data_IF_450104202751
#
_entry.id   IF_450104202751
#
_cell.length_a   1.000
_cell.length_b   1.000
_cell.length_c   1.000
_cell.angle_alpha   90.00
_cell.angle_beta   90.00
_cell.angle_gamma   90.00
#
_symmetry.space_group_name_H-M   'P 1'
#
loop_
_entity.id
_entity.type
_entity.pdbx_description
1 polymer ?
#
# COMPACT_ATOMS: atom_id res chain seq x y z
N UNK A 1 -21.00 -2.50 1.96
CA UNK A 1 -20.78 -1.34 2.25
C UNK A 1 -20.51 -0.46 1.53
N UNK A 2 -19.20 -0.77 0.71
CA UNK A 2 -18.20 -0.10 -0.10
C UNK A 2 -19.23 0.01 -1.86
N UNK A 3 -19.87 -1.12 -1.67
CA UNK A 3 -20.84 -1.42 -3.25
C UNK A 3 -21.86 -0.23 -3.34
N UNK A 4 -22.25 -0.11 -2.01
CA UNK A 4 -23.70 0.59 -1.44
C UNK A 4 -23.47 2.01 -1.52
N UNK A 5 -22.39 2.45 -1.41
CA UNK A 5 -21.95 4.07 -1.36
C UNK A 5 -21.67 3.95 -2.78
N UNK A 6 -21.21 3.46 -3.60
CA UNK A 6 -20.92 3.61 -5.05
C UNK A 6 -22.32 4.10 -5.87
N UNK A 7 -23.46 2.90 -5.75
CA UNK A 7 -24.67 3.46 -6.41
C UNK A 7 -24.95 4.38 -5.73
N UNK A 8 -25.12 5.12 -4.64
CA UNK A 8 -25.32 6.70 -4.99
C UNK A 8 -24.60 7.41 -4.97
N UNK A 9 -23.57 7.32 -6.07
CA UNK A 9 -21.74 8.19 -6.26
C UNK A 9 -21.29 9.12 -4.88
N UNK A 10 -21.69 8.53 -4.05
CA UNK A 10 -21.04 8.78 -2.50
C UNK A 10 -19.69 8.48 -2.99
N UNK A 11 -18.43 9.57 -2.46
CA UNK A 11 -17.05 9.01 -2.22
C UNK A 11 -16.33 8.05 -1.34
N UNK A 12 -15.80 7.02 -1.33
CA UNK A 12 -15.74 5.95 -0.12
C UNK A 12 -14.14 6.47 -0.08
N UNK A 13 -13.76 5.94 1.45
CA UNK A 13 -12.01 6.43 1.68
C UNK A 13 -12.00 5.45 2.95
N UNK A 14 -11.07 4.66 2.58
CA UNK A 14 -10.45 3.24 3.51
C UNK A 14 -9.54 4.13 3.75
N UNK A 15 -8.78 3.49 5.35
CA UNK A 15 -7.25 3.40 5.68
C UNK A 15 -6.94 1.88 5.93
N UNK A 16 -6.09 1.94 5.76
CA UNK A 16 -5.57 0.65 5.66
C UNK A 16 -3.99 1.20 6.60
N UNK A 17 -3.56 0.11 7.87
CA UNK A 17 -2.77 0.12 8.32
C UNK A 17 -2.39 -1.53 7.71
N UNK A 18 -0.96 -1.04 7.53
CA UNK A 18 0.42 -2.22 7.24
C UNK A 18 1.40 -2.39 8.27
N UNK A 19 1.44 -4.03 8.67
CA UNK A 19 2.82 -4.22 9.72
C UNK A 19 2.30 -4.24 11.00
N UNK A 20 0.90 -5.20 10.87
CA UNK A 20 0.59 -5.10 12.61
C UNK A 20 1.40 -6.75 13.10
N UNK A 21 1.19 -6.33 14.45
CA UNK A 21 2.24 -7.73 15.23
C UNK A 21 1.24 -8.95 14.48
N UNK A 22 1.95 -10.07 14.47
CA UNK A 22 1.50 -11.11 13.96
C UNK A 22 0.81 -11.10 12.12
N UNK A 23 1.16 -10.14 11.42
CA UNK A 23 0.48 -10.00 9.86
C UNK A 23 1.84 -10.66 9.54
N UNK A 24 1.36 -12.09 8.62
CA UNK A 24 2.27 -12.52 7.50
C UNK A 24 1.73 -11.67 6.09
N UNK A 25 2.64 -12.34 5.66
CA UNK A 25 2.97 -11.58 4.18
C UNK A 25 1.29 -12.48 3.41
N UNK A 26 0.53 -13.22 3.79
CA UNK A 26 -0.67 -13.71 3.29
C UNK A 26 -1.52 -12.83 3.44
N UNK A 27 -2.06 -12.38 4.81
CA UNK A 27 -2.70 -11.50 5.47
C UNK A 27 -2.45 -9.89 4.64
N UNK A 28 -1.74 -9.53 4.70
CA UNK A 28 -1.23 -8.34 3.63
C UNK A 28 -1.83 -8.59 2.55
N UNK A 29 -1.27 -9.60 2.17
CA UNK A 29 -2.24 -9.89 0.39
C UNK A 29 -3.63 -10.07 0.40
N UNK A 30 -4.49 -10.80 1.30
CA UNK A 30 -5.47 -11.33 1.48
C UNK A 30 -6.22 -8.93 1.89
N UNK A 31 -5.71 -8.47 2.85
CA UNK A 31 -5.80 -7.00 2.81
C UNK A 31 -5.95 -5.82 1.75
N UNK A 32 -5.06 -6.31 0.64
CA UNK A 32 -5.03 -5.68 -0.53
C UNK A 32 -6.19 -6.30 -1.68
N UNK A 33 -6.23 -7.49 -1.82
CA UNK A 33 -7.16 -8.18 -2.17
C UNK A 33 -8.48 -7.79 -2.07
N UNK A 34 -8.59 -7.32 -1.27
CA UNK A 34 -10.16 -7.22 -0.32
C UNK A 34 -9.97 -5.45 -0.75
N UNK A 35 -9.26 -4.91 -0.65
CA UNK A 35 -9.40 -3.74 -1.65
C UNK A 35 -9.29 -3.36 -2.60
N UNK A 36 -8.54 -4.05 -3.50
CA UNK A 36 -8.68 -4.87 -4.85
C UNK A 36 -10.26 -4.16 -5.23
N UNK A 37 -10.89 -5.69 -4.91
CA UNK A 37 -12.20 -6.24 -4.92
C UNK A 37 -13.51 -4.96 -4.11
N UNK A 38 -12.93 -4.10 -3.15
CA UNK A 38 -14.48 -3.30 -2.96
C UNK A 38 -13.80 -2.22 -3.27
N UNK A 39 -12.76 -1.62 -4.53
CA UNK A 39 -12.95 -0.32 -5.39
C UNK A 39 -13.14 0.81 -4.64
N UNK A 40 -12.43 1.33 -3.48
CA UNK A 40 -13.00 2.35 -2.93
C UNK A 40 -12.54 3.79 -4.08
N UNK A 41 -13.26 4.66 -3.64
CA UNK A 41 -12.56 6.29 -4.31
C UNK A 41 -11.04 6.63 -3.85
N UNK A 42 -10.89 6.56 -2.94
CA UNK A 42 -9.40 6.53 -2.25
C UNK A 42 -9.04 5.83 -1.51
N UNK A 43 -7.88 5.35 -1.04
CA UNK A 43 -7.25 5.02 0.17
C UNK A 43 -6.16 5.60 0.65
N UNK A 44 -6.03 5.39 1.66
CA UNK A 44 -4.62 5.87 2.51
C UNK A 44 -4.42 4.78 3.24
N UNK A 45 -2.53 4.45 2.95
CA UNK A 45 -2.05 3.46 4.01
C UNK A 45 -1.02 4.21 4.82
N UNK A 46 -0.89 3.49 5.93
CA UNK A 46 0.35 3.71 7.09
C UNK A 46 0.83 2.48 7.49
N UNK A 47 2.39 2.60 8.10
CA UNK A 47 2.67 1.41 8.96
C UNK A 47 1.96 1.33 10.54
N UNK A 48 1.79 0.66 10.60
CA UNK A 48 1.07 0.56 12.18
C UNK A 48 2.34 0.69 13.23
N UNK A 49 1.98 1.84 14.08
CA UNK A 49 2.66 1.79 15.16
C UNK A 49 2.09 1.47 16.52
N UNK A 50 3.06 0.97 16.99
CA UNK A 50 2.94 0.41 18.69
C UNK A 50 2.55 1.27 19.90
N UNK A 51 1.78 2.18 19.90
CA UNK A 51 1.70 3.63 20.76
C UNK A 51 2.03 2.81 22.44
N UNK A 52 2.97 3.28 22.88
CA UNK A 52 2.99 3.21 24.34
C UNK A 52 1.56 2.93 25.78
N UNK A 53 1.57 1.90 26.76
CA UNK A 53 -0.10 2.18 26.80
C UNK A 53 -0.95 1.25 26.44
N UNK A 54 -1.23 1.24 24.94
CA UNK A 54 -1.71 0.47 24.30
C UNK A 54 -2.25 -1.47 24.02
N UNK A 55 -3.23 -1.78 24.20
CA UNK A 55 -3.01 -3.46 24.02
C UNK A 55 -2.01 -3.63 22.74
N UNK A 56 -2.19 -3.04 21.59
CA UNK A 56 -1.40 -3.48 20.49
C UNK A 56 -0.19 -3.30 20.94
N UNK A 57 0.35 -2.08 21.87
CA UNK A 57 2.06 -2.25 22.24
C UNK A 57 2.02 -3.41 22.93
N UNK A 58 1.23 -3.69 23.97
CA UNK A 58 1.86 -5.02 24.60
C UNK A 58 1.81 -6.03 23.96
N UNK A 59 1.02 -6.37 22.91
CA UNK A 59 0.90 -7.85 21.99
C UNK A 59 2.17 -7.52 20.76
N UNK A 60 2.54 -6.52 20.27
CA UNK A 60 4.26 -6.24 20.02
C UNK A 60 5.18 -6.55 20.63
N UNK A 61 5.29 -5.97 21.91
CA UNK A 61 6.44 -6.53 22.93
C UNK A 61 6.53 -7.57 23.58
N UNK A 62 5.16 -8.44 23.06
CA UNK A 62 4.93 -10.01 23.79
C UNK A 62 5.51 -10.64 22.13
N UNK A 63 5.27 -10.20 21.07
CA UNK A 63 5.37 -10.88 19.81
C UNK A 63 7.04 -10.66 19.75
N UNK A 64 7.76 -9.75 20.51
CA UNK A 64 9.24 -9.76 20.12
C UNK A 64 9.38 -9.18 19.00
N UNK A 65 8.37 -8.36 18.38
CA UNK A 65 8.60 -7.25 16.93
C UNK A 65 8.98 -5.97 17.26
N UNK A 66 8.98 -5.53 18.57
CA UNK A 66 9.32 -4.09 19.02
C UNK A 66 11.01 -3.94 18.45
N UNK A 67 11.60 -2.95 17.83
CA UNK A 67 12.75 -2.67 17.77
C UNK A 67 12.66 -1.19 18.59
N UNK A 68 13.32 -1.46 19.83
CA UNK A 68 12.97 0.35 20.46
C UNK A 68 13.39 1.08 20.36
N UNK A 69 14.68 0.93 19.98
CA UNK A 69 15.69 2.01 19.33
C UNK A 69 15.03 3.09 18.32
N UNK A 70 14.46 2.33 17.16
CA UNK A 70 13.68 2.72 15.93
C UNK A 70 12.29 3.38 16.67
N UNK A 71 11.55 2.75 17.62
CA UNK A 71 10.57 3.30 18.07
C UNK A 71 10.76 4.88 18.37
N UNK A 72 11.79 5.11 19.29
CA UNK A 72 12.30 6.32 20.12
C UNK A 72 12.51 7.08 18.56
N UNK A 73 13.16 6.47 17.88
CA UNK A 73 14.04 7.83 16.81
C UNK A 73 12.59 7.80 15.61
N UNK A 74 11.79 7.03 15.47
CA UNK A 74 10.87 7.30 14.46
C UNK A 74 9.89 8.71 14.46
N UNK A 75 10.45 9.41 13.19
CA UNK A 75 9.55 10.55 13.20
C UNK A 75 8.03 10.42 12.01
N UNK A 76 7.63 9.19 11.91
CA UNK A 76 6.38 9.08 11.19
C UNK A 76 6.08 7.64 10.84
N UNK A 77 5.25 7.33 10.79
CA UNK A 77 4.55 6.10 10.35
C UNK A 77 4.06 5.55 8.92
N UNK A 78 4.43 6.10 8.05
CA UNK A 78 3.90 6.33 7.02
C UNK A 78 4.93 5.60 5.64
N UNK A 79 6.70 5.71 6.31
CA UNK A 79 7.38 5.27 4.91
C UNK A 79 7.98 3.90 6.20
N UNK A 80 8.17 3.92 7.66
CA UNK A 80 8.59 2.85 7.74
C UNK A 80 7.85 2.45 9.48
N UNK A 81 8.15 1.34 9.54
CA UNK A 81 7.56 0.93 11.04
C UNK A 81 9.05 0.39 12.07
N UNK A 82 8.13 0.82 13.11
CA UNK A 82 9.15 0.26 14.32
C UNK A 82 9.31 -1.22 14.85
N UNK A 83 8.21 -2.08 14.23
CA UNK A 83 7.94 -3.57 14.54
C UNK A 83 8.96 -3.98 12.98
N UNK A 84 9.71 -5.33 13.32
CA UNK A 84 10.74 -5.78 12.68
C UNK A 84 9.99 -7.19 13.15
N UNK A 85 10.01 -8.16 11.45
CA UNK A 85 9.18 -8.93 11.40
C UNK A 85 10.34 -9.97 10.63
N UNK A 86 12.01 -9.76 10.83
CA UNK A 86 12.53 -10.57 9.74
C UNK A 86 13.07 -9.70 8.16
N UNK A 87 14.18 -9.90 8.12
CA UNK A 87 14.58 -9.71 6.59
C UNK A 87 13.34 -9.49 5.29
N UNK A 88 12.98 -10.76 5.24
CA UNK A 88 12.08 -11.32 4.18
C UNK A 88 11.00 -10.10 4.33
N UNK A 89 10.26 -10.30 5.42
CA UNK A 89 9.15 -9.75 5.57
C UNK A 89 9.21 -8.19 6.08
N UNK A 90 10.08 -7.42 6.46
CA UNK A 90 9.98 -6.02 6.08
C UNK A 90 10.99 -5.91 4.40
N UNK A 91 11.31 -6.40 4.04
CA UNK A 91 11.65 -5.86 2.58
C UNK A 91 10.26 -5.98 1.99
N UNK A 92 9.61 -6.72 1.86
CA UNK A 92 7.95 -7.44 1.45
C UNK A 92 7.01 -6.24 1.84
N UNK A 93 6.98 -5.63 3.45
CA UNK A 93 6.14 -4.50 3.92
C UNK A 93 7.01 -3.06 2.79
N UNK A 94 8.27 -2.85 2.63
CA UNK A 94 8.94 -1.50 1.96
C UNK A 94 8.46 -1.56 1.06
N UNK A 95 8.38 -3.04 -0.04
CA UNK A 95 7.86 -3.09 -1.61
C UNK A 95 6.55 -2.14 -1.49
N UNK A 96 5.15 -3.07 -0.78
CA UNK A 96 3.95 -2.65 -0.69
C UNK A 96 3.86 -1.49 -0.30
N UNK A 97 4.25 -0.81 0.79
CA UNK A 97 4.18 0.61 1.67
C UNK A 97 4.75 1.50 0.79
N UNK A 98 6.01 1.21 -0.33
CA UNK A 98 6.72 1.87 -1.88
C UNK A 98 5.12 2.60 -2.91
N UNK A 99 4.51 1.17 -3.35
CA UNK A 99 3.43 1.55 -4.13
C UNK A 99 2.28 0.21 -4.24
N UNK A 100 1.96 0.55 -2.90
CA UNK A 100 0.55 0.12 -2.84
C UNK A 100 -0.89 0.08 -4.07
N UNK A 101 -1.10 1.61 -4.76
CA UNK A 101 -1.71 1.08 -5.75
C UNK A 101 -1.56 0.12 -6.97
N UNK A 102 -0.23 -0.34 -6.96
CA UNK A 102 0.29 -1.59 -8.05
C UNK A 102 -0.69 -2.73 -7.49
N UNK A 103 -0.03 -2.86 -6.29
CA UNK A 103 -0.85 -4.05 -5.91
C UNK A 103 -2.11 -3.87 -6.11
N UNK A 104 -3.08 -2.95 -5.45
CA UNK A 104 -4.63 -2.65 -5.36
C UNK A 104 -4.98 -3.33 -7.07
N UNK A 105 -3.81 -2.38 -7.79
CA UNK A 105 -4.99 -2.62 -9.09
C UNK A 105 -4.54 -3.78 -9.87
N UNK A 106 -3.54 -4.52 -9.39
CA UNK A 106 -3.22 -6.02 -10.07
C UNK A 106 -4.55 -6.93 -9.38
N UNK A 107 -5.20 -6.78 -8.08
CA UNK A 107 -6.72 -7.07 -7.88
C UNK A 107 -7.44 -6.59 -8.20
N UNK A 108 -7.71 -5.32 -8.70
CA UNK A 108 -9.13 -4.74 -8.76
C UNK A 108 -9.75 -5.14 -10.02
N UNK A 109 -9.77 -6.33 -10.68
CA UNK A 109 -10.34 -6.26 -11.69
C UNK A 109 -10.31 -5.44 -12.80
N UNK A 110 -9.90 -4.11 -12.62
CA UNK A 110 -9.71 -3.74 -14.14
C UNK A 110 -8.88 -4.02 -15.18
N UNK A 111 -9.10 -3.43 -16.77
CA UNK A 111 -9.00 -3.78 -17.64
C UNK A 111 -7.15 -3.48 -17.59
N UNK A 112 -6.90 -2.86 -16.76
CA UNK A 112 -5.12 -2.27 -16.40
C UNK A 112 -4.50 -3.35 -15.78
N UNK A 113 -5.45 -4.31 -14.62
CA UNK A 113 -4.88 -5.10 -13.67
C UNK A 113 -3.66 -6.10 -14.72
N UNK A 114 -3.85 -7.23 -15.51
CA UNK A 114 -2.69 -8.07 -15.83
C UNK A 114 -1.40 -6.96 -16.15
N UNK A 115 -1.48 -6.00 -16.64
CA UNK A 115 -0.51 -4.77 -16.62
C UNK A 115 0.06 -4.87 -15.33
N UNK A 116 -0.66 -4.86 -14.46
CA UNK A 116 -0.25 -4.51 -12.88
C UNK A 116 0.06 -5.52 -12.38
N UNK A 117 -0.19 -7.28 -12.67
CA UNK A 117 -0.27 -8.14 -12.02
C UNK A 117 1.81 -8.19 -12.35
N UNK A 118 1.91 -8.06 -13.55
CA UNK A 118 3.56 -8.32 -14.13
C UNK A 118 4.18 -6.88 -13.48
N UNK A 119 3.96 -6.27 -13.13
CA UNK A 119 4.66 -5.02 -12.54
C UNK A 119 4.65 -5.32 -11.15
N UNK A 120 4.22 -6.63 -10.33
CA UNK A 120 3.73 -6.47 -9.09
C UNK A 120 4.77 -7.74 -8.61
N UNK A 121 4.83 -8.96 -9.59
CA UNK A 121 5.50 -9.72 -10.08
C UNK A 121 6.94 -9.43 -9.78
N UNK A 122 7.38 -8.81 -10.90
CA UNK A 122 8.58 -7.80 -10.87
C UNK A 122 9.18 -7.49 -10.26
N UNK A 123 8.58 -6.59 -9.12
CA UNK A 123 9.05 -5.56 -8.02
C UNK A 123 9.06 -6.92 -6.88
N UNK A 124 8.70 -7.92 -6.63
CA UNK A 124 8.57 -8.86 -5.74
C UNK A 124 9.57 -9.75 -6.39
N UNK A 125 10.12 -9.91 -7.35
CA UNK A 125 11.12 -11.06 -6.89
C UNK A 125 12.69 -9.70 -6.90
N UNK A 126 12.41 -8.80 -6.82
CA UNK A 126 13.68 -8.26 -6.52
C UNK A 126 14.13 -8.49 -5.35
N UNK A 127 15.50 -8.75 -4.81
CA UNK A 127 16.34 -8.42 -3.80
C UNK A 127 16.46 -7.23 -3.19
N UNK A 128 16.99 -6.79 -1.96
CA UNK A 128 16.82 -6.03 -1.14
C UNK A 128 17.90 -5.05 -2.42
N UNK A 129 19.02 -5.22 -2.38
CA UNK A 129 19.94 -4.40 -3.19
C UNK A 129 19.35 -3.68 -4.58
N UNK A 130 18.85 -4.52 -5.39
CA UNK A 130 18.12 -4.20 -6.53
C UNK A 130 16.94 -3.37 -6.44
N UNK A 131 16.49 -3.59 -5.42
CA UNK A 131 15.09 -2.79 -5.04
C UNK A 131 15.26 -1.29 -4.17
N UNK A 132 16.19 -1.89 -3.26
CA UNK A 132 16.92 -0.40 -3.16
C UNK A 132 17.25 0.77 -4.10
N UNK A 133 18.11 0.39 -4.92
CA UNK A 133 18.66 0.73 -5.81
C UNK A 133 17.60 1.27 -7.06
N UNK A 134 16.12 0.88 -7.07
CA UNK A 134 15.21 1.07 -7.86
C UNK A 134 14.10 1.35 -7.49
N UNK A 135 14.18 1.51 -5.98
CA UNK A 135 12.95 2.54 -5.32
C UNK A 135 12.83 4.21 -5.74
N UNK A 136 13.84 4.69 -5.75
CA UNK A 136 13.51 6.22 -6.29
C UNK A 136 13.08 6.10 -7.54
N UNK A 137 12.77 5.65 -8.47
CA UNK A 137 12.75 5.64 -9.83
C UNK A 137 11.16 4.92 -9.85
N UNK A 138 10.92 4.31 -8.92
CA UNK A 138 9.22 3.45 -9.12
C UNK A 138 8.53 4.61 -8.98
N UNK A 139 8.28 5.65 -7.85
CA UNK A 139 7.50 6.58 -8.08
C UNK A 139 7.37 7.46 -9.04
N UNK A 140 8.36 7.96 -10.00
CA UNK A 140 8.45 8.38 -10.96
C UNK A 140 7.80 7.51 -12.33
N UNK A 141 7.95 6.13 -12.49
CA UNK A 141 7.55 5.31 -13.05
C UNK A 141 5.81 4.93 -13.07
N UNK A 142 5.64 5.46 -11.84
CA UNK A 142 4.05 5.40 -11.71
C UNK A 142 3.17 6.73 -12.17
N UNK A 143 4.11 7.96 -12.25
CA UNK A 143 3.22 8.98 -12.67
C UNK A 143 3.46 8.57 -14.40
N UNK A 144 4.37 8.46 -14.51
CA UNK A 144 4.57 7.82 -16.24
C UNK A 144 3.18 7.03 -17.01
N UNK A 145 2.85 5.59 -15.97
CA UNK A 145 2.41 4.69 -16.34
C UNK A 145 0.79 5.51 -15.81
N UNK A 146 0.52 6.59 -15.21
CA UNK A 146 -0.55 6.68 -14.81
C UNK A 146 -1.52 7.87 -16.07
N UNK A 147 -0.05 8.91 -16.48
CA UNK A 147 -0.30 9.68 -17.27
C UNK A 147 -0.60 8.73 -18.97
N UNK A 148 0.11 7.83 -19.22
CA UNK A 148 -0.43 7.20 -20.14
C UNK A 148 -2.07 6.42 -20.09
N UNK A 149 -2.18 5.46 -18.86
CA UNK A 149 -3.75 5.07 -18.56
C UNK A 149 -4.75 6.10 -18.47
N UNK A 150 -4.36 7.36 -17.78
CA UNK A 150 -4.98 8.51 -18.64
C UNK A 150 -5.86 9.17 -20.17
N UNK A 151 -4.47 8.81 -20.48
CA UNK A 151 -4.77 9.49 -21.88
C UNK A 151 -5.33 7.95 -22.80
N UNK A 152 -5.04 7.50 -22.36
CA UNK A 152 -5.92 6.05 -22.92
C UNK A 152 -7.20 5.69 -22.32
N UNK A 153 -8.11 6.66 -21.30
CA UNK A 153 -9.26 6.33 -21.01
C UNK A 153 -9.22 5.12 -20.13
N UNK A 154 -8.30 4.19 -19.51
CA UNK A 154 -8.14 3.58 -18.64
C UNK A 154 -8.55 4.23 -17.22
N UNK A 155 -9.59 3.50 -16.49
CA UNK A 155 -9.70 3.38 -15.23
C UNK A 155 -8.28 2.55 -14.24
N UNK A 156 -7.70 3.38 -13.50
CA UNK A 156 -6.94 2.80 -12.05
C UNK A 156 -6.55 3.57 -11.08
N UNK A 157 -5.76 3.04 -10.36
CA UNK A 157 -4.99 3.49 -8.74
C UNK A 157 -4.05 4.06 -8.58
N UNK A 158 -3.68 5.30 -8.72
CA UNK A 158 -2.59 6.15 -8.85
C UNK A 158 -2.14 6.77 -7.32
N UNK A 159 -1.04 6.78 -7.21
CA UNK A 159 -0.50 7.94 -6.28
C UNK A 159 -0.49 9.34 -6.50
N UNK A 160 -1.60 9.82 -5.37
CA UNK A 160 -2.09 11.25 -5.65
C UNK A 160 -2.05 12.36 -4.41
N UNK A 161 -1.95 13.55 -4.53
CA UNK A 161 -1.29 14.48 -3.09
C UNK A 161 -0.81 14.04 -2.27
N UNK A 162 -0.32 12.93 -2.02
CA UNK A 162 0.64 12.50 -0.66
C UNK A 162 1.17 10.97 -1.32
N UNK A 163 2.32 10.50 -0.75
CA UNK A 163 3.34 9.68 -1.41
C UNK A 163 2.39 8.36 -0.55
N UNK A 164 1.64 8.50 0.47
CA UNK A 164 0.93 7.46 0.71
C UNK A 164 -0.94 7.65 0.73
N UNK A 165 -1.43 7.49 -0.45
CA UNK A 165 -2.62 8.01 -1.09
C UNK A 165 -2.93 7.12 -2.24
N UNK A 166 -3.73 6.26 -2.61
CA UNK A 166 -4.51 5.83 -3.69
C UNK A 166 -5.40 6.48 -4.30
N UNK A 167 -5.54 7.54 -5.43
CA UNK A 167 -6.90 7.52 -5.82
C UNK A 167 -7.60 6.86 -7.46
N UNK A 168 -8.74 6.29 -7.40
CA UNK A 168 -9.24 6.14 -8.55
C UNK A 168 -8.96 7.33 -9.87
N UNK A 169 -8.76 6.90 -10.41
CA UNK A 169 -8.12 7.76 -11.63
C UNK A 169 -9.64 8.39 -11.83
N UNK A 170 -11.01 8.04 -12.45
CA UNK A 170 -11.75 9.03 -12.69
C UNK A 170 -12.23 10.42 -12.08
N UNK A 171 -11.80 9.84 -10.47
CA UNK A 171 -12.16 11.02 -9.55
C UNK A 171 -11.16 11.93 -9.95
N UNK A 172 -9.88 12.21 -10.35
CA UNK A 172 -8.78 13.39 -10.89
C UNK A 172 -8.63 13.13 -12.08
N UNK A 173 -9.35 13.21 -12.88
CA UNK A 173 -9.59 13.21 -14.51
C UNK A 173 -11.19 14.15 -14.66
N UNK A 174 -11.71 14.50 -13.30
CA UNK A 174 -13.25 15.46 -13.28
C UNK A 174 -12.31 16.35 -12.64
N UNK A 175 -11.43 17.19 -12.22
CA UNK A 175 -10.92 18.06 -11.65
C UNK A 175 -10.01 18.78 -13.09
#
# INVERSE_FOLDING_TARGET
MIRLIDRYRMHSSCFIMLGLPYEGRREVMETITLLGEARPGRFRWTFFFPFPGTKAHDLSVQGGYVNFDRMDSLMNFTDESCLDFGPEHNLFLKKVGLILPWFVNAHAHLEVSPYYRDRVDALLKMDKETFERAAPAIREEDREISSRFQAEGQTHYAVKYNPFMGVISDYFTQE
#
